data_IF_120682873579
#
_entry.id   IF_120682873579
#
_cell.length_a   1.000
_cell.length_b   1.000
_cell.length_c   1.000
_cell.angle_alpha   90.00
_cell.angle_beta   90.00
_cell.angle_gamma   90.00
#
_symmetry.space_group_name_H-M   'P 1'
#
loop_
_entity.id
_entity.type
_entity.pdbx_description
1 polymer ?
#
# COMPACT_ATOMS: atom_id res chain seq x y z
N UNK A 1 -20.75 -33.08 -36.19
CA UNK A 1 -20.46 -31.78 -35.36
C UNK A 1 -20.41 -32.14 -33.97
N UNK A 2 -19.59 -30.96 -33.65
CA UNK A 2 -19.14 -31.14 -31.47
C UNK A 2 -18.64 -32.62 -31.30
N UNK A 3 -17.75 -32.17 -31.12
CA UNK A 3 -17.09 -31.68 -29.96
C UNK A 3 -17.29 -31.79 -28.50
N UNK A 4 -16.82 -32.01 -27.37
CA UNK A 4 -14.82 -32.24 -27.05
C UNK A 4 -14.77 -33.21 -25.80
N UNK A 5 -13.56 -33.67 -26.35
CA UNK A 5 -12.11 -34.09 -24.84
C UNK A 5 -12.88 -34.90 -23.85
N UNK A 6 -12.31 -36.36 -24.19
CA UNK A 6 -11.21 -37.09 -22.84
C UNK A 6 -10.28 -35.91 -22.17
N UNK A 7 -9.86 -35.96 -21.61
CA UNK A 7 -9.63 -37.17 -20.76
C UNK A 7 -9.16 -36.60 -18.99
N UNK A 8 -9.10 -37.60 -17.78
CA UNK A 8 -8.69 -37.87 -16.62
C UNK A 8 -7.20 -36.80 -16.39
N UNK A 9 -7.44 -36.26 -14.85
CA UNK A 9 -6.33 -36.12 -14.57
C UNK A 9 -6.86 -36.26 -12.98
N UNK A 10 -6.95 -37.06 -12.42
CA UNK A 10 -7.23 -37.11 -11.08
C UNK A 10 -6.03 -36.98 -10.06
N UNK A 11 -5.95 -35.62 -9.47
CA UNK A 11 -5.02 -35.37 -8.22
C UNK A 11 -5.95 -36.03 -6.99
N UNK A 12 -5.63 -37.14 -6.95
CA UNK A 12 -5.24 -37.59 -5.53
C UNK A 12 -5.82 -36.47 -4.12
N UNK A 13 -6.29 -36.27 -3.63
CA UNK A 13 -6.48 -35.82 -2.10
C UNK A 13 -6.23 -34.37 -1.71
N UNK A 14 -7.88 -34.02 -1.34
CA UNK A 14 -7.53 -32.98 -0.79
C UNK A 14 -6.18 -32.57 0.96
N UNK A 15 -5.91 -31.91 0.16
CA UNK A 15 -4.78 -31.08 1.16
C UNK A 15 -5.85 -29.79 2.10
N UNK A 16 -6.58 -30.73 3.00
CA UNK A 16 -6.71 -29.98 4.03
C UNK A 16 -5.50 -29.70 4.72
N UNK A 17 -4.98 -28.31 4.67
CA UNK A 17 -3.76 -28.36 5.03
C UNK A 17 -2.95 -27.68 4.82
N UNK A 18 -2.97 -26.30 4.11
CA UNK A 18 -2.39 -24.85 4.10
C UNK A 18 -2.94 -23.50 3.66
N UNK A 19 -4.47 -23.67 4.41
CA UNK A 19 -4.56 -21.63 5.24
C UNK A 19 -3.13 -21.46 5.55
N UNK A 20 -2.16 -21.29 4.08
CA UNK A 20 -0.99 -20.16 4.71
C UNK A 20 -1.97 -18.77 5.22
N UNK A 21 -1.77 -18.42 6.28
CA UNK A 21 -2.11 -17.13 6.73
C UNK A 21 -1.51 -15.89 6.40
N UNK A 22 -0.83 -16.23 4.71
CA UNK A 22 -0.35 -14.55 4.14
C UNK A 22 -1.29 -13.49 4.78
N UNK A 23 -0.71 -12.51 5.53
CA UNK A 23 -1.00 -11.61 6.10
C UNK A 23 -0.37 -10.67 4.80
N UNK A 24 -1.51 -10.67 3.98
CA UNK A 24 -1.47 -9.66 2.66
C UNK A 24 -0.65 -8.26 3.22
N UNK A 25 0.45 -7.96 3.19
CA UNK A 25 0.37 -6.31 3.20
C UNK A 25 0.37 -5.71 2.26
N UNK A 26 -0.52 -4.33 2.60
CA UNK A 26 -0.70 -3.54 1.08
C UNK A 26 0.64 -2.26 1.55
N UNK A 27 1.56 -1.93 0.84
CA UNK A 27 2.46 -0.51 0.78
C UNK A 27 1.05 0.55 0.17
N UNK A 28 0.94 1.61 0.62
CA UNK A 28 -0.01 2.76 0.07
C UNK A 28 1.02 3.87 -0.08
N UNK A 29 1.49 4.24 -0.93
CA UNK A 29 1.92 5.86 -1.56
C UNK A 29 0.75 6.81 -1.75
N UNK A 30 0.93 7.68 -0.79
CA UNK A 30 -0.52 9.04 -1.04
C UNK A 30 0.69 10.54 -0.81
N UNK A 31 0.03 11.25 -1.47
CA UNK A 31 1.02 12.69 -1.53
C UNK A 31 0.85 13.56 -2.90
N UNK A 32 1.50 14.52 -2.87
CA UNK A 32 1.37 15.75 -3.81
C UNK A 32 2.64 15.82 -3.95
N UNK A 33 2.94 16.24 -5.64
CA UNK A 33 3.73 16.14 -6.31
C UNK A 33 3.82 17.63 -7.20
N UNK A 34 4.62 18.16 -7.62
CA UNK A 34 4.68 19.34 -8.25
C UNK A 34 3.97 19.63 -9.77
N UNK A 35 4.44 18.02 -10.15
CA UNK A 35 3.61 17.63 -11.53
C UNK A 35 2.22 17.34 -11.19
N UNK A 36 1.76 17.20 -10.40
CA UNK A 36 0.14 16.99 -10.19
C UNK A 36 -0.38 17.80 -9.56
N UNK A 37 -0.07 18.89 -8.77
CA UNK A 37 -0.56 20.13 -8.06
C UNK A 37 -0.03 21.26 -8.19
N UNK A 38 -0.83 22.27 -8.09
CA UNK A 38 0.36 24.07 -8.34
C UNK A 38 0.76 23.79 -6.45
N UNK A 39 1.75 24.88 -7.37
CA UNK A 39 2.69 25.28 -5.91
C UNK A 39 2.20 25.80 -4.20
N UNK A 40 1.37 26.40 -4.88
CA UNK A 40 0.55 26.86 -3.28
C UNK A 40 -0.16 26.07 -2.69
N UNK A 41 -0.69 24.49 -3.79
CA UNK A 41 -0.82 23.51 -2.36
C UNK A 41 -0.15 22.71 -2.04
N UNK A 42 1.19 22.64 -2.98
CA UNK A 42 2.30 21.87 -2.30
C UNK A 42 3.08 22.95 -0.64
N UNK A 43 2.85 23.95 -1.17
CA UNK A 43 3.21 24.55 0.29
C UNK A 43 2.56 24.67 1.45
N UNK A 44 1.57 24.28 1.23
CA UNK A 44 -0.01 23.59 2.52
C UNK A 44 0.38 22.73 2.78
N UNK A 45 0.76 21.79 1.91
CA UNK A 45 1.10 20.16 2.30
C UNK A 45 1.97 19.96 3.01
N UNK A 46 2.92 20.53 2.48
CA UNK A 46 4.84 20.87 3.06
C UNK A 46 4.74 20.76 4.57
N UNK A 47 5.76 19.77 5.59
CA UNK A 47 5.57 19.53 6.67
C UNK A 47 6.91 19.99 7.22
N UNK A 48 6.97 20.67 8.08
CA UNK A 48 8.00 21.58 8.55
C UNK A 48 8.61 19.92 9.61
N UNK A 49 10.39 20.58 9.55
CA UNK A 49 11.15 19.42 9.79
C UNK A 49 10.84 19.10 11.34
N UNK A 50 10.82 19.94 12.26
CA UNK A 50 9.94 19.47 13.36
C UNK A 50 8.67 19.00 14.01
N UNK A 51 8.02 19.27 12.80
CA UNK A 51 6.16 18.41 13.20
C UNK A 51 6.68 16.79 12.48
N UNK A 52 7.69 16.61 11.72
CA UNK A 52 7.68 15.22 11.01
C UNK A 52 7.62 14.53 11.77
N UNK A 53 8.22 13.91 13.32
CA UNK A 53 8.18 13.25 14.11
C UNK A 53 6.61 12.95 14.99
N UNK A 54 6.02 13.83 15.16
CA UNK A 54 4.50 14.28 15.29
C UNK A 54 3.84 13.39 14.46
N UNK A 55 3.71 13.43 13.24
CA UNK A 55 2.93 13.42 11.97
C UNK A 55 3.03 11.73 11.94
N UNK A 56 4.53 11.22 11.52
CA UNK A 56 5.05 9.77 11.74
C UNK A 56 3.62 9.27 13.16
N UNK A 57 4.31 9.51 14.41
CA UNK A 57 3.71 9.04 15.33
C UNK A 57 2.23 9.38 15.18
N UNK A 58 1.52 10.17 14.63
CA UNK A 58 0.02 10.47 14.28
C UNK A 58 -0.61 9.62 13.56
N UNK A 59 0.54 9.06 12.60
CA UNK A 59 -0.37 7.92 11.52
C UNK A 59 0.00 6.59 12.36
N UNK A 60 1.36 6.15 12.55
CA UNK A 60 1.39 5.06 13.59
C UNK A 60 0.84 4.72 14.67
N UNK A 61 -0.03 5.96 15.33
CA UNK A 61 -0.80 5.32 16.56
C UNK A 61 -2.62 4.92 15.67
N UNK A 62 -2.70 4.84 14.56
CA UNK A 62 -4.00 3.97 13.70
C UNK A 62 -3.98 2.76 13.88
N UNK A 63 -4.78 1.48 13.84
CA UNK A 63 -4.77 0.22 13.51
C UNK A 63 -4.58 -0.31 12.50
N UNK A 64 -4.47 0.32 11.58
CA UNK A 64 -4.52 -0.44 10.31
C UNK A 64 -3.41 -0.03 9.72
N UNK A 65 -2.17 0.70 10.18
CA UNK A 65 -0.47 1.08 9.88
C UNK A 65 -0.01 0.46 10.70
N UNK A 66 0.74 -0.63 9.77
CA UNK A 66 1.90 -1.09 10.48
C UNK A 66 3.36 -0.07 10.68
N UNK A 67 3.50 0.28 9.18
CA UNK A 67 4.59 0.95 9.04
C UNK A 67 4.48 2.16 8.14
N UNK A 68 5.20 3.21 8.60
CA UNK A 68 5.02 5.05 7.60
C UNK A 68 6.69 5.28 7.40
N UNK A 69 6.61 6.09 6.77
CA UNK A 69 7.58 6.64 6.36
C UNK A 69 6.72 8.33 5.31
N UNK A 70 7.83 9.22 6.10
CA UNK A 70 7.21 10.71 5.26
C UNK A 70 8.38 11.26 4.62
N UNK A 71 8.05 11.95 3.12
CA UNK A 71 8.99 12.45 2.63
C UNK A 71 8.62 13.76 2.09
N UNK A 72 9.12 14.69 2.81
CA UNK A 72 8.37 15.85 2.67
C UNK A 72 9.68 16.85 2.03
N UNK A 73 9.34 17.11 0.16
CA UNK A 73 10.53 18.08 0.11
C UNK A 73 9.59 19.59 -0.76
N UNK A 74 10.57 20.12 -1.22
CA UNK A 74 9.99 21.58 -1.71
C UNK A 74 9.26 20.83 -3.13
N UNK A 75 9.17 19.36 -3.31
CA UNK A 75 9.06 19.23 -4.79
C UNK A 75 7.66 18.26 -4.71
N UNK A 76 8.02 17.26 -3.90
CA UNK A 76 6.86 16.91 -2.97
C UNK A 76 6.38 16.65 -1.34
N UNK A 77 4.97 15.71 -1.10
CA UNK A 77 5.17 15.57 0.05
C UNK A 77 4.29 13.92 -0.08
N UNK A 78 4.72 13.30 0.25
CA UNK A 78 4.34 11.71 0.55
C UNK A 78 4.36 11.31 1.64
#
# INVERSE_FOLDING_TARGET
MATSFTEECQCIGQIKGLRDRVTVVSIVVFGVNHRTGPLALLERVTIADDAIAKTVHGLMARPNIREVVVLSTCNRTE
#
